data_IF_739642347068
#
_entry.id   IF_739642347068
#
_cell.length_a   1.000
_cell.length_b   1.000
_cell.length_c   1.000
_cell.angle_alpha   90.00
_cell.angle_beta   90.00
_cell.angle_gamma   90.00
#
_symmetry.space_group_name_H-M   'P 1'
#
loop_
_entity.id
_entity.type
_entity.pdbx_description
1 polymer ?
#
# COMPACT_ATOMS: atom_id res chain seq x y z
N UNK A 1 16.30 -10.71 -19.25
CA UNK A 1 15.76 -10.25 -18.12
C UNK A 1 15.71 -11.75 -17.47
N UNK A 2 15.71 -11.80 -16.09
CA UNK A 2 15.29 -13.07 -15.89
C UNK A 2 14.38 -13.00 -14.43
N UNK A 3 13.56 -13.17 -15.00
CA UNK A 3 12.12 -13.40 -14.44
C UNK A 3 12.34 -14.29 -13.20
N UNK A 4 12.45 -14.23 -12.28
CA UNK A 4 12.74 -14.80 -10.61
C UNK A 4 11.63 -14.68 -9.77
N UNK A 5 11.33 -15.90 -8.96
CA UNK A 5 10.69 -16.29 -8.39
C UNK A 5 10.97 -16.17 -6.69
N UNK A 6 10.49 -15.26 -6.03
CA UNK A 6 11.04 -14.87 -4.93
C UNK A 6 9.53 -15.62 -3.48
N UNK A 7 10.47 -15.98 -2.92
CA UNK A 7 9.15 -16.63 -1.49
C UNK A 7 8.62 -15.25 -0.95
N UNK A 8 8.08 -15.21 0.06
CA UNK A 8 7.46 -13.81 0.95
C UNK A 8 8.70 -12.97 1.80
N UNK A 9 9.96 -13.65 2.25
CA UNK A 9 11.06 -13.70 2.73
C UNK A 9 11.86 -12.67 2.02
N UNK A 10 12.19 -12.94 0.50
CA UNK A 10 12.99 -12.62 -0.07
C UNK A 10 11.90 -11.53 -0.69
N UNK A 11 11.26 -11.15 -1.23
CA UNK A 11 10.20 -10.25 -1.52
C UNK A 11 10.25 -8.85 -0.91
N UNK A 12 10.33 -9.05 0.41
CA UNK A 12 10.08 -8.64 1.86
C UNK A 12 11.55 -7.45 1.69
N UNK A 13 13.03 -8.58 1.68
CA UNK A 13 13.99 -7.92 1.80
C UNK A 13 14.22 -7.09 0.29
N UNK A 14 13.75 -7.72 -0.80
CA UNK A 14 14.25 -6.95 -2.11
C UNK A 14 13.23 -5.50 -2.30
N UNK A 15 11.92 -5.59 -1.30
CA UNK A 15 11.02 -4.36 -1.14
C UNK A 15 11.29 -3.92 0.03
N UNK A 16 12.17 -3.92 0.82
CA UNK A 16 12.55 -3.26 2.36
C UNK A 16 11.09 -2.95 3.01
N UNK A 17 10.51 -4.46 2.63
CA UNK A 17 9.12 -4.36 4.01
C UNK A 17 9.76 -5.51 4.53
N UNK A 18 8.27 -4.92 5.63
CA UNK A 18 8.91 -6.05 7.01
C UNK A 18 8.36 -7.58 6.29
N UNK A 19 8.22 -8.96 6.27
CA UNK A 19 7.79 -10.16 5.99
C UNK A 19 6.37 -10.38 6.43
N UNK A 20 6.18 -9.72 7.86
CA UNK A 20 4.78 -9.92 8.44
C UNK A 20 3.43 -9.11 7.19
N UNK A 21 4.01 -7.80 7.19
CA UNK A 21 3.30 -7.18 6.12
C UNK A 21 3.27 -7.67 4.72
N UNK A 22 4.30 -7.88 3.87
CA UNK A 22 4.13 -9.22 2.57
C UNK A 22 2.84 -10.26 3.23
N UNK A 23 3.08 -10.97 4.46
CA UNK A 23 2.33 -12.22 4.12
C UNK A 23 0.75 -11.19 4.41
N UNK A 24 0.33 -10.61 4.88
CA UNK A 24 -0.64 -9.54 4.79
C UNK A 24 -0.86 -9.26 3.87
N UNK A 25 -0.30 -8.77 2.71
CA UNK A 25 -0.20 -8.14 1.20
C UNK A 25 -0.92 -9.62 0.45
N UNK A 26 -0.15 -10.66 0.29
CA UNK A 26 -0.54 -11.68 -0.12
C UNK A 26 -2.15 -12.10 0.45
N UNK A 27 -2.45 -12.84 1.62
CA UNK A 27 -3.52 -12.59 1.66
C UNK A 27 -4.74 -12.10 1.79
N UNK A 28 -4.30 -10.72 1.36
CA UNK A 28 -5.62 -9.63 1.12
C UNK A 28 -5.42 -9.41 -0.64
N UNK A 29 -4.77 -10.59 -1.49
CA UNK A 29 -4.65 -10.25 -2.82
C UNK A 29 -3.98 -8.87 -3.45
N UNK A 30 -3.02 -8.42 -2.52
CA UNK A 30 -2.84 -7.05 -2.76
C UNK A 30 -1.82 -7.32 -4.05
N UNK A 31 -1.01 -8.47 -4.20
CA UNK A 31 -0.14 -8.82 -5.28
C UNK A 31 -0.18 -9.68 -5.81
N UNK A 32 -1.13 -9.28 -7.06
CA UNK A 32 -2.19 -10.10 -7.92
C UNK A 32 -1.33 -11.63 -8.40
N UNK A 33 -0.13 -10.87 -9.04
CA UNK A 33 1.08 -11.81 -9.27
C UNK A 33 1.59 -12.81 -8.89
N UNK A 34 1.31 -12.79 -7.17
CA UNK A 34 1.68 -13.89 -6.80
C UNK A 34 0.47 -15.24 -6.42
N UNK A 35 1.52 -16.30 -6.80
CA UNK A 35 0.87 -18.23 -6.67
C UNK A 35 1.01 -18.77 -5.56
N UNK A 36 0.14 -19.25 -5.23
CA UNK A 36 0.19 -20.20 -4.24
C UNK A 36 0.38 -21.94 -4.61
N UNK A 37 1.87 -22.42 -4.50
CA UNK A 37 2.56 -23.42 -5.07
C UNK A 37 1.76 -24.71 -3.84
N UNK A 38 1.26 -25.56 -4.20
CA UNK A 38 1.27 -26.54 -3.09
C UNK A 38 -0.16 -26.28 -1.89
N UNK A 39 -0.65 -25.38 -2.24
CA UNK A 39 -1.66 -24.74 -1.74
C UNK A 39 -0.51 -23.93 0.43
N UNK A 40 0.32 -24.26 0.47
CA UNK A 40 1.61 -24.03 1.84
C UNK A 40 2.53 -22.47 1.51
N UNK A 41 2.89 -22.31 0.02
CA UNK A 41 4.06 -21.75 0.02
C UNK A 41 3.50 -20.38 -1.22
N UNK A 42 3.93 -19.74 -0.76
CA UNK A 42 3.42 -18.51 -1.63
C UNK A 42 4.80 -17.86 -2.62
N UNK A 43 4.82 -18.25 -3.85
CA UNK A 43 5.61 -17.38 -4.92
C UNK A 43 5.12 -16.28 -5.32
N UNK A 44 6.10 -15.40 -5.41
CA UNK A 44 5.90 -14.00 -6.31
C UNK A 44 6.90 -13.56 -7.42
N UNK A 45 6.39 -13.57 -8.79
CA UNK A 45 6.97 -13.48 -9.58
C UNK A 45 7.83 -11.80 -9.74
N UNK A 46 8.61 -11.90 -9.56
CA UNK A 46 9.89 -10.67 -9.55
C UNK A 46 10.56 -10.52 -10.71
N UNK A 47 10.59 -9.31 -11.29
CA UNK A 47 11.33 -8.47 -12.26
C UNK A 47 12.08 -7.78 -11.65
N UNK A 48 13.20 -8.16 -11.59
CA UNK A 48 14.09 -6.63 -11.60
C UNK A 48 14.07 -5.55 -12.08
N UNK A 49 13.65 -5.49 -13.05
CA UNK A 49 13.57 -4.16 -13.92
C UNK A 49 12.03 -3.09 -13.03
N UNK A 50 11.34 -3.57 -12.26
CA UNK A 50 10.44 -3.25 -11.86
C UNK A 50 10.55 -2.47 -10.29
N UNK A 51 12.02 -2.14 -9.73
CA UNK A 51 12.00 -2.04 -8.27
C UNK A 51 11.33 -0.42 -8.46
N UNK A 52 10.09 -0.20 -7.56
CA UNK A 52 9.77 1.26 -7.39
C UNK A 52 10.63 1.91 -7.07
N UNK A 53 11.94 2.79 -7.38
CA UNK A 53 12.73 3.61 -6.41
C UNK A 53 12.20 3.95 -5.07
N UNK A 54 13.23 3.88 -4.07
CA UNK A 54 12.79 4.66 -2.66
C UNK A 54 12.16 5.91 -2.83
N UNK A 55 12.28 6.66 -3.56
CA UNK A 55 11.29 7.93 -4.23
C UNK A 55 9.98 7.81 -5.03
N UNK A 56 9.96 6.58 -5.28
CA UNK A 56 8.47 5.72 -5.79
C UNK A 56 7.35 5.79 -4.51
N UNK A 57 8.07 5.08 -3.66
CA UNK A 57 7.82 4.89 -2.36
C UNK A 57 7.30 5.87 -1.61
N UNK A 58 8.33 6.42 -1.34
CA UNK A 58 7.85 7.87 -0.33
C UNK A 58 6.70 8.78 -0.96
N UNK A 59 6.80 8.82 -2.53
CA UNK A 59 6.21 10.12 -3.11
C UNK A 59 4.55 9.24 -3.07
N UNK A 60 4.17 7.60 -3.10
CA UNK A 60 3.05 7.40 -2.90
C UNK A 60 2.33 7.31 -1.59
N UNK A 61 3.54 7.14 -0.55
CA UNK A 61 3.65 7.31 1.03
C UNK A 61 2.54 8.69 1.24
N UNK A 62 3.67 9.82 0.70
CA UNK A 62 3.21 11.27 0.54
C UNK A 62 1.80 11.19 0.30
N UNK A 63 1.74 10.85 -1.45
CA UNK A 63 0.16 10.96 -1.88
C UNK A 63 -0.93 10.34 -1.05
N UNK A 64 -0.84 9.19 -0.15
CA UNK A 64 -2.13 8.71 0.97
C UNK A 64 -1.47 9.46 1.43
N UNK A 65 -0.72 10.05 2.68
CA UNK A 65 -1.01 11.04 3.66
C UNK A 65 -2.19 12.68 3.35
N UNK A 66 -1.41 13.10 2.03
CA UNK A 66 -2.25 14.15 1.56
C UNK A 66 -3.96 13.37 1.50
N UNK A 67 -4.27 12.69 0.78
CA UNK A 67 -5.59 12.16 0.76
C UNK A 67 -6.26 11.63 1.66
N UNK A 68 -5.08 11.15 2.91
CA UNK A 68 -6.47 11.24 4.25
C UNK A 68 -6.21 12.85 4.84
N UNK A 69 -5.61 14.04 4.89
CA UNK A 69 -5.53 15.16 5.00
C UNK A 69 -6.94 15.66 4.27
N UNK A 70 -7.03 15.62 2.96
CA UNK A 70 -7.77 16.40 2.29
C UNK A 70 -8.94 15.93 3.10
N UNK A 71 -9.53 14.62 3.38
CA UNK A 71 -10.67 13.60 3.23
C UNK A 71 -10.99 14.64 4.77
N UNK A 72 -9.91 14.13 6.03
CA UNK A 72 -9.99 15.15 6.76
C UNK A 72 -10.74 16.45 7.14
N UNK A 73 -9.61 17.46 6.58
CA UNK A 73 -10.16 18.50 6.45
C UNK A 73 -11.27 18.95 5.42
N UNK A 74 -12.09 18.22 4.57
CA UNK A 74 -13.22 18.19 3.73
C UNK A 74 -14.26 18.03 5.27
N UNK A 75 -14.33 16.52 6.29
CA UNK A 75 -15.04 16.56 6.89
C UNK A 75 -15.30 17.89 8.22
N UNK A 76 -14.06 18.50 8.36
CA UNK A 76 -13.86 19.68 8.99
C UNK A 76 -14.84 20.97 9.12
N UNK A 77 -14.46 20.92 7.58
CA UNK A 77 -15.12 22.23 6.38
C UNK A 77 -16.47 22.01 6.55
N UNK A 78 -17.43 20.74 6.69
CA UNK A 78 -18.42 20.56 6.73
C UNK A 78 -19.05 20.91 8.19
N UNK A 79 -18.63 20.71 8.75
CA UNK A 79 -19.00 20.70 10.57
C UNK A 79 -18.90 22.02 10.83
N UNK A 80 -17.79 22.51 10.02
CA UNK A 80 -17.93 24.26 10.51
C UNK A 80 -18.97 24.95 10.30
N UNK A 81 -19.87 24.69 8.82
CA UNK A 81 -20.57 24.98 7.95
C UNK A 81 -21.91 24.85 9.29
N UNK A 82 -21.76 23.78 9.15
CA UNK A 82 -23.17 23.45 9.63
C UNK A 82 -23.58 24.39 11.06
N UNK A 83 -21.94 24.12 12.46
CA UNK A 83 -22.02 25.08 13.67
C UNK A 83 -22.57 26.58 13.38
N UNK A 84 -22.38 26.83 11.85
CA UNK A 84 -22.05 28.51 11.59
C UNK A 84 -23.98 28.98 11.55
N UNK A 85 -24.77 27.74 10.52
CA UNK A 85 -25.87 27.95 10.85
C UNK A 85 -26.58 27.35 11.98
N UNK A 86 -26.40 26.64 12.63
CA UNK A 86 -27.07 27.05 13.87
C UNK A 86 -26.68 27.91 14.76
N UNK A 87 -25.79 28.44 14.81
CA UNK A 87 -25.82 29.80 15.41
C UNK A 87 -26.15 31.02 15.30
N UNK A 88 -26.96 31.21 13.90
CA UNK A 88 -27.98 32.13 12.97
C UNK A 88 -29.35 32.36 13.30
N UNK A 89 -29.67 30.99 14.34
CA UNK A 89 -30.87 30.43 15.13
C UNK A 89 -31.27 31.43 16.31
#
# INVERSE_FOLDING_TARGET
MTRRMLDANEYAEVMGLHPQSVRRMLVNGQIPQAEKLGGTRWRIPYDDAEKPSEADMRAEAARNLLASLRSACATVSTAVAEYEQAVKV
#
